data_IF_508328804583
#
_entry.id   IF_508328804583
#
_cell.length_a   1.000
_cell.length_b   1.000
_cell.length_c   1.000
_cell.angle_alpha   90.00
_cell.angle_beta   90.00
_cell.angle_gamma   90.00
#
_symmetry.space_group_name_H-M   'P 1'
#
loop_
_entity.id
_entity.type
_entity.pdbx_description
1 polymer ?
#
# COMPACT_ATOMS: atom_id res chain seq x y z
N UNK A 1 -37.45 7.43 15.41
CA UNK A 1 -37.55 6.10 15.87
C UNK A 1 -38.50 5.46 14.70
N UNK A 2 -37.81 5.02 13.40
CA UNK A 2 -38.42 4.43 12.48
C UNK A 2 -37.99 3.07 12.57
N UNK A 3 -38.76 1.93 13.03
CA UNK A 3 -38.91 0.78 12.75
C UNK A 3 -39.57 0.27 11.72
N UNK A 4 -38.91 0.15 10.75
CA UNK A 4 -39.78 -0.62 9.32
C UNK A 4 -39.48 -2.16 9.58
N UNK A 5 -40.50 -3.13 10.01
CA UNK A 5 -40.19 -4.29 9.38
C UNK A 5 -40.97 -4.64 8.39
N UNK A 6 -40.48 -4.46 7.93
CA UNK A 6 -40.55 -5.22 5.97
C UNK A 6 -40.33 -6.87 5.65
N UNK A 7 -41.27 -7.42 5.24
CA UNK A 7 -41.27 -8.43 4.65
C UNK A 7 -40.92 -7.99 3.12
N UNK A 8 -40.17 -7.92 2.37
CA UNK A 8 -39.78 -7.42 0.59
C UNK A 8 -39.13 -6.29 0.58
N UNK A 9 -38.01 -6.07 1.18
CA UNK A 9 -36.99 -5.34 1.09
C UNK A 9 -36.29 -5.36 -0.76
N UNK A 10 -36.50 -4.53 -1.01
CA UNK A 10 -34.92 -4.28 -2.29
C UNK A 10 -33.87 -4.53 -1.88
N UNK A 11 -32.85 -5.43 -2.52
CA UNK A 11 -31.45 -6.59 -2.15
C UNK A 11 -30.69 -4.80 -2.53
N UNK A 12 -29.75 -4.57 -1.30
CA UNK A 12 -29.01 -4.09 -1.08
C UNK A 12 -27.90 -4.67 -1.20
N UNK A 13 -26.71 -4.14 -2.17
CA UNK A 13 -25.29 -4.71 -2.58
C UNK A 13 -24.76 -4.97 -0.90
N UNK A 14 -24.44 -5.78 -0.06
CA UNK A 14 -23.49 -5.75 1.06
C UNK A 14 -21.87 -5.61 0.29
N UNK A 15 -21.10 -5.07 1.07
CA UNK A 15 -20.21 -4.89 0.56
C UNK A 15 -18.95 -5.39 1.95
N UNK A 16 -19.72 -4.74 3.26
CA UNK A 16 -18.60 -5.37 4.37
C UNK A 16 -19.87 -5.69 5.46
N UNK A 17 -19.28 -6.93 6.29
CA UNK A 17 -20.26 -7.49 7.40
C UNK A 17 -19.20 -7.60 8.27
N UNK A 18 -19.70 -6.94 9.77
CA UNK A 18 -18.86 -7.16 10.95
C UNK A 18 -19.22 -8.19 11.90
N UNK A 19 -19.31 -9.06 12.63
CA UNK A 19 -20.53 -10.04 13.48
C UNK A 19 -19.52 -9.25 14.87
N UNK A 20 -20.41 -9.18 15.59
CA UNK A 20 -20.74 -8.41 17.05
C UNK A 20 -20.36 -9.67 17.89
N UNK A 21 -21.63 -10.77 18.07
CA UNK A 21 -21.43 -11.82 18.31
C UNK A 21 -22.59 -12.63 17.55
N UNK A 22 -22.37 -14.17 17.66
CA UNK A 22 -23.68 -15.28 17.08
C UNK A 22 -24.44 -14.52 16.58
N UNK A 23 -25.39 -13.24 17.12
CA UNK A 23 -26.47 -13.15 16.63
C UNK A 23 -26.96 -11.64 16.17
N UNK A 24 -25.61 -11.23 16.14
CA UNK A 24 -25.50 -9.77 16.00
C UNK A 24 -24.50 -9.22 15.12
N UNK A 25 -25.18 -8.76 13.52
CA UNK A 25 -24.14 -8.42 12.76
C UNK A 25 -24.14 -6.97 12.15
N UNK A 26 -23.55 -6.40 11.86
CA UNK A 26 -23.30 -5.09 11.29
C UNK A 26 -23.20 -5.47 9.58
N UNK A 27 -23.72 -4.32 8.72
CA UNK A 27 -23.90 -4.65 7.02
C UNK A 27 -23.44 -3.08 6.93
N UNK A 28 -22.71 -3.20 5.78
CA UNK A 28 -22.20 -2.56 5.25
C UNK A 28 -22.39 -2.07 3.82
N UNK A 29 -23.81 -1.31 3.05
CA UNK A 29 -24.20 -1.48 1.66
C UNK A 29 -23.73 -0.19 1.02
N UNK A 30 -24.13 -0.60 -0.26
CA UNK A 30 -24.11 0.41 -1.77
C UNK A 30 -25.64 0.99 -1.65
N UNK A 31 -25.86 2.13 -1.41
CA UNK A 31 -26.84 3.28 -1.53
C UNK A 31 -27.61 3.00 -0.97
N UNK A 32 -28.00 1.71 0.36
CA UNK A 32 -28.83 1.81 1.58
C UNK A 32 -28.16 1.96 2.89
N UNK A 33 -27.51 2.31 2.65
CA UNK A 33 -26.92 2.96 4.09
C UNK A 33 -25.66 2.03 4.92
N UNK A 34 -26.30 1.81 6.77
CA UNK A 34 -25.81 1.10 7.43
C UNK A 34 -26.71 0.46 8.50
N UNK A 35 -26.09 -1.08 8.64
CA UNK A 35 -27.17 -1.67 9.79
C UNK A 35 -27.05 -2.49 10.55
N UNK A 36 -28.31 -2.81 11.82
CA UNK A 36 -27.59 -3.44 12.36
C UNK A 36 -28.67 -4.62 12.29
N UNK A 37 -28.25 -5.93 12.58
CA UNK A 37 -29.14 -7.50 11.94
C UNK A 37 -29.09 -7.84 13.21
N UNK A 38 -30.22 -8.13 13.54
CA UNK A 38 -30.32 -9.64 14.61
C UNK A 38 -30.68 -10.51 14.30
N UNK A 39 -30.21 -11.90 14.48
CA UNK A 39 -30.27 -13.20 13.32
C UNK A 39 -30.35 -14.26 14.70
N UNK A 40 -31.14 -15.18 14.05
CA UNK A 40 -31.28 -16.54 14.72
C UNK A 40 -30.48 -17.80 14.02
N UNK A 41 -29.70 -18.10 14.89
CA UNK A 41 -28.94 -19.24 14.84
C UNK A 41 -29.20 -20.32 15.66
N UNK A 42 -30.27 -20.35 15.65
CA UNK A 42 -30.86 -21.56 16.54
C UNK A 42 -31.19 -22.94 15.46
N UNK A 43 -31.69 -22.40 14.12
CA UNK A 43 -32.33 -23.36 13.12
C UNK A 43 -30.90 -23.70 12.68
N UNK A 44 -31.01 -24.70 11.46
CA UNK A 44 -30.38 -25.00 10.55
C UNK A 44 -30.36 -23.86 9.35
N UNK A 45 -31.11 -22.85 9.57
CA UNK A 45 -31.44 -21.98 8.28
C UNK A 45 -30.78 -20.58 9.51
N UNK A 46 -30.33 -19.53 8.93
CA UNK A 46 -30.13 -18.23 9.93
C UNK A 46 -31.50 -17.57 9.25
N UNK A 47 -32.14 -17.15 10.68
CA UNK A 47 -33.25 -16.03 10.13
C UNK A 47 -33.30 -14.60 10.94
N UNK A 48 -33.67 -13.75 9.60
CA UNK A 48 -33.23 -12.08 10.23
C UNK A 48 -34.32 -12.38 11.28
N UNK A 49 -34.60 -11.48 12.61
CA UNK A 49 -35.14 -11.29 13.84
C UNK A 49 -35.51 -9.95 13.64
N UNK A 50 -34.83 -8.81 13.52
CA UNK A 50 -34.92 -7.79 13.37
C UNK A 50 -33.60 -6.96 13.11
N UNK A 51 -33.53 -5.45 12.19
CA UNK A 51 -32.91 -4.79 11.91
C UNK A 51 -32.90 -3.44 12.01
N UNK A 52 -32.11 -2.75 12.37
CA UNK A 52 -32.25 -0.89 12.52
C UNK A 52 -31.47 -0.61 11.36
N UNK A 53 -31.66 0.50 10.67
CA UNK A 53 -31.11 1.03 9.51
C UNK A 53 -30.40 2.33 10.49
N UNK A 54 -28.99 2.75 10.28
CA UNK A 54 -28.54 4.10 10.69
C UNK A 54 -28.29 4.92 9.57
N UNK A 55 -28.51 5.90 10.02
CA UNK A 55 -28.58 7.30 8.61
C UNK A 55 -27.17 8.07 9.20
N UNK A 56 -26.42 8.56 8.75
CA UNK A 56 -25.71 9.31 8.49
C UNK A 56 -25.81 10.62 7.67
N UNK A 57 -25.30 12.03 7.92
CA UNK A 57 -25.81 12.82 7.62
C UNK A 57 -24.41 14.23 7.47
N UNK A 58 -24.14 14.56 6.52
CA UNK A 58 -22.78 15.52 6.52
C UNK A 58 -23.99 16.76 5.59
N UNK A 59 -23.76 17.97 5.99
CA UNK A 59 -24.21 19.37 5.73
C UNK A 59 -25.66 18.65 4.97
N UNK A 60 -26.41 18.41 5.56
CA UNK A 60 -28.09 17.93 4.87
C UNK A 60 -27.75 16.92 3.76
N UNK A 61 -26.67 15.78 3.19
CA UNK A 61 -26.54 15.03 2.12
C UNK A 61 -26.41 13.54 3.27
N UNK A 62 -27.65 13.13 3.15
CA UNK A 62 -27.49 11.53 3.84
C UNK A 62 -26.18 10.67 2.91
N UNK A 63 -25.64 9.50 4.06
CA UNK A 63 -24.73 8.82 3.28
C UNK A 63 -24.75 7.06 3.46
N UNK A 64 -24.87 7.18 2.22
CA UNK A 64 -25.45 5.74 2.39
C UNK A 64 -24.47 4.58 1.01
N UNK A 65 -23.29 5.16 1.16
CA UNK A 65 -22.37 4.35 0.16
C UNK A 65 -21.32 4.05 1.07
N UNK A 66 -21.35 2.69 1.93
CA UNK A 66 -20.48 2.52 2.75
C UNK A 66 -19.63 0.96 2.29
N UNK A 67 -17.94 0.76 1.83
CA UNK A 67 -17.70 0.16 1.05
C UNK A 67 -16.69 -0.90 1.85
N UNK A 68 -16.08 -0.48 3.54
CA UNK A 68 -15.80 -1.28 4.38
C UNK A 68 -15.94 -0.44 5.64
N UNK A 69 -15.65 -1.89 6.63
CA UNK A 69 -15.98 -1.62 8.13
C UNK A 69 -14.82 -2.20 8.76
N UNK A 70 -14.37 -2.05 9.66
CA UNK A 70 -13.82 -2.02 10.93
C UNK A 70 -14.03 -1.69 12.34
N UNK A 71 -13.45 -2.92 13.40
CA UNK A 71 -13.59 -2.54 14.64
C UNK A 71 -12.16 -2.13 15.62
N UNK A 72 -12.78 -1.09 16.29
CA UNK A 72 -11.84 -0.87 17.08
C UNK A 72 -12.14 -0.33 18.74
N UNK A 73 -11.39 -1.48 19.70
CA UNK A 73 -12.02 -1.86 20.99
C UNK A 73 -13.24 -2.10 20.52
N UNK A 74 -13.94 -2.41 21.96
CA UNK A 74 -15.29 -3.20 22.44
C UNK A 74 -16.11 -2.52 21.90
N UNK A 75 -16.63 -1.20 21.48
CA UNK A 75 -17.81 -0.37 21.22
C UNK A 75 -17.33 0.33 19.50
N UNK A 76 -16.25 1.35 19.43
CA UNK A 76 -16.60 1.75 18.01
C UNK A 76 -16.42 0.72 16.47
N UNK A 77 -17.14 1.56 15.67
CA UNK A 77 -16.81 1.18 13.91
C UNK A 77 -16.26 2.03 13.75
N UNK A 78 -15.12 1.91 12.32
CA UNK A 78 -15.03 2.64 11.47
C UNK A 78 -15.18 2.32 10.37
N UNK A 79 -16.24 3.15 9.48
CA UNK A 79 -16.66 2.82 8.26
C UNK A 79 -15.76 3.90 7.17
N UNK A 80 -15.56 3.05 5.92
CA UNK A 80 -14.82 3.86 4.69
C UNK A 80 -16.41 4.08 3.90
N UNK A 81 -16.64 5.24 3.81
CA UNK A 81 -17.38 5.99 2.87
C UNK A 81 -17.23 6.51 1.13
N UNK A 82 -17.44 6.00 0.09
CA UNK A 82 -17.37 6.83 -1.18
C UNK A 82 -17.73 8.19 -1.09
N UNK A 83 -18.33 8.87 -0.48
CA UNK A 83 -18.78 9.93 -0.39
C UNK A 83 -17.97 11.01 0.23
N UNK A 84 -17.74 10.49 1.35
CA UNK A 84 -17.24 11.65 2.62
C UNK A 84 -16.40 11.19 3.52
N UNK A 85 -15.05 9.88 3.14
CA UNK A 85 -14.05 10.18 4.16
C UNK A 85 -14.70 9.06 5.22
N UNK A 86 -13.93 9.17 6.09
CA UNK A 86 -14.24 7.73 7.52
C UNK A 86 -15.48 8.39 8.23
N UNK A 87 -15.85 7.31 8.49
CA UNK A 87 -17.37 7.56 9.80
C UNK A 87 -16.86 6.49 10.92
N UNK A 88 -16.81 7.43 12.05
CA UNK A 88 -16.67 7.07 13.15
C UNK A 88 -17.73 6.51 14.28
N UNK A 89 -18.38 5.49 14.33
CA UNK A 89 -19.50 5.10 15.18
C UNK A 89 -19.70 4.21 16.20
N UNK A 90 -20.26 5.02 17.49
CA UNK A 90 -19.74 4.18 18.24
C UNK A 90 -21.31 3.19 18.80
N UNK A 91 -21.33 1.74 18.75
CA UNK A 91 -22.28 1.10 18.97
C UNK A 91 -23.08 0.98 20.16
N UNK A 92 -22.71 2.01 21.32
CA UNK A 92 -23.17 1.18 22.37
C UNK A 92 -24.41 2.63 22.49
N UNK A 93 -23.28 4.22 22.00
CA UNK A 93 -24.10 4.69 22.16
C UNK A 93 -24.73 5.69 21.12
N UNK A 94 -24.83 4.88 19.74
CA UNK A 94 -25.16 5.19 18.95
C UNK A 94 -25.08 6.40 18.00
N UNK A 95 -23.80 7.28 18.29
CA UNK A 95 -23.25 8.42 17.99
C UNK A 95 -22.30 7.89 17.19
N UNK A 96 -22.19 8.97 16.25
CA UNK A 96 -21.04 9.01 15.09
C UNK A 96 -20.61 10.12 14.78
N UNK A 97 -19.47 10.06 14.05
CA UNK A 97 -18.46 10.97 13.79
C UNK A 97 -17.75 11.08 12.71
N UNK A 98 -18.10 12.31 11.93
CA UNK A 98 -17.42 12.01 10.73
C UNK A 98 -16.31 12.94 10.20
N UNK A 99 -15.05 12.19 9.47
CA UNK A 99 -13.97 12.77 9.11
C UNK A 99 -13.93 12.85 7.74
N UNK A 100 -13.55 14.04 7.23
CA UNK A 100 -13.47 14.31 5.52
C UNK A 100 -12.25 14.08 5.48
N UNK A 101 -11.54 13.10 4.49
CA UNK A 101 -9.97 13.24 4.64
C UNK A 101 -9.25 14.21 3.33
N UNK A 102 -10.36 14.74 2.69
CA UNK A 102 -10.45 15.87 1.35
C UNK A 102 -9.88 16.82 2.33
N UNK A 103 -10.63 17.11 3.37
CA UNK A 103 -10.32 18.54 3.97
C UNK A 103 -8.99 18.77 5.13
N UNK A 104 -8.91 17.46 5.67
CA UNK A 104 -7.22 17.30 6.67
C UNK A 104 -6.49 17.44 5.72
N UNK A 105 -6.38 16.59 4.00
CA UNK A 105 -5.00 16.27 3.49
C UNK A 105 -4.53 17.72 2.63
N UNK A 106 -6.01 18.22 2.10
CA UNK A 106 -6.20 19.02 0.69
C UNK A 106 -5.68 18.41 -0.38
N UNK A 107 -6.55 17.02 -0.22
CA UNK A 107 -5.93 16.08 -1.68
C UNK A 107 -7.52 15.40 -1.51
N UNK A 108 -8.07 15.05 -3.03
CA UNK A 108 -9.07 14.35 -3.22
C UNK A 108 -8.79 12.47 -2.73
N UNK A 109 -9.15 12.35 -1.70
CA UNK A 109 -9.14 10.59 -0.97
C UNK A 109 -10.69 9.90 -0.14
N UNK A 110 -11.68 10.97 -0.15
CA UNK A 110 -12.71 11.01 0.02
C UNK A 110 -13.19 9.72 -0.21
N UNK A 111 -13.00 9.37 -1.34
CA UNK A 111 -13.71 7.68 -2.15
C UNK A 111 -13.02 6.61 -1.36
N UNK A 112 -13.48 5.83 -0.20
CA UNK A 112 -12.74 5.00 0.37
C UNK A 112 -13.55 3.99 0.13
N UNK A 113 -12.34 2.64 -0.39
CA UNK A 113 -12.27 1.28 -1.10
C UNK A 113 -12.39 0.34 0.38
N UNK A 114 -11.27 0.87 0.89
CA UNK A 114 -10.52 -0.35 1.86
C UNK A 114 -10.39 0.15 3.64
N UNK A 115 -10.18 -0.64 4.65
CA UNK A 115 -9.92 -0.44 6.07
C UNK A 115 -9.06 -1.43 6.72
N UNK A 116 -8.04 -1.00 7.08
CA UNK A 116 -7.07 -1.71 7.90
C UNK A 116 -6.35 -1.27 9.05
N UNK A 117 -6.35 -1.62 10.23
CA UNK A 117 -5.82 -1.30 11.49
C UNK A 117 -3.88 -2.07 11.28
N UNK A 118 -3.27 -1.33 11.46
CA UNK A 118 -1.56 -1.56 12.07
C UNK A 118 -1.62 -1.20 13.19
N UNK A 119 -1.33 -2.24 13.95
CA UNK A 119 -1.23 -1.32 15.46
C UNK A 119 -2.37 -0.43 15.71
N UNK A 120 -1.81 0.76 16.15
CA UNK A 120 -2.74 1.88 16.67
C UNK A 120 -3.03 2.85 14.91
N UNK A 121 -2.64 2.23 13.98
CA UNK A 121 -2.92 3.06 12.54
C UNK A 121 -3.91 2.47 12.03
N UNK A 122 -4.28 3.46 11.52
CA UNK A 122 -6.07 3.09 10.17
C UNK A 122 -5.23 3.40 9.08
N UNK A 123 -5.21 2.28 8.15
CA UNK A 123 -4.76 2.35 7.02
C UNK A 123 -6.52 2.22 6.02
N UNK A 124 -5.78 3.13 5.16
CA UNK A 124 -7.00 4.00 4.48
C UNK A 124 -6.82 3.60 2.66
N UNK A 125 -7.58 1.99 2.27
CA UNK A 125 -6.75 2.39 0.82
C UNK A 125 -8.13 3.59 -0.01
N UNK A 126 -8.25 4.19 -1.10
CA UNK A 126 -8.79 4.98 -1.73
C UNK A 126 -8.34 4.82 -3.19
N UNK A 127 -9.67 5.51 -3.91
CA UNK A 127 -9.57 5.76 -5.23
C UNK A 127 -8.21 6.39 -5.87
N UNK A 128 -7.62 6.84 -4.80
CA UNK A 128 -6.18 8.21 -5.17
C UNK A 128 -5.44 7.88 -4.35
N UNK A 129 -4.73 6.91 -3.74
CA UNK A 129 -3.65 6.61 -2.83
C UNK A 129 -3.71 5.74 -1.56
N UNK A 130 -2.58 5.78 -0.98
CA UNK A 130 -3.24 5.45 0.75
C UNK A 130 -2.98 6.33 1.40
N UNK A 131 -4.18 6.26 2.75
CA UNK A 131 -3.74 7.25 3.69
C UNK A 131 -4.00 6.84 4.97
N UNK A 132 -2.92 6.71 6.02
CA UNK A 132 -2.16 6.48 6.76
C UNK A 132 -2.95 7.28 7.94
N UNK A 133 -4.08 6.85 8.48
CA UNK A 133 -4.72 7.66 10.11
C UNK A 133 -4.26 7.49 11.19
N UNK A 134 -3.93 8.55 12.14
CA UNK A 134 -3.67 8.09 13.90
C UNK A 134 -4.65 9.14 14.50
N UNK A 135 -5.07 8.27 15.42
CA UNK A 135 -6.10 9.24 16.18
C UNK A 135 -5.41 9.77 17.53
N UNK A 136 -4.71 10.36 17.95
CA UNK A 136 -4.54 11.40 19.21
C UNK A 136 -5.14 12.08 19.60
N UNK A 137 -4.93 12.13 21.09
CA UNK A 137 -6.06 13.39 22.22
C UNK A 137 -7.34 13.57 21.35
N UNK A 138 -7.97 12.67 21.12
CA UNK A 138 -9.22 13.41 20.49
C UNK A 138 -9.38 13.90 18.54
N UNK A 139 -8.16 14.15 18.26
CA UNK A 139 -8.10 14.88 16.72
C UNK A 139 -7.15 13.81 16.17
N UNK A 140 -8.02 13.55 15.14
CA UNK A 140 -7.51 12.59 13.86
C UNK A 140 -6.49 13.16 13.13
N UNK A 141 -5.08 12.52 12.75
CA UNK A 141 -4.03 12.88 12.09
C UNK A 141 -4.33 12.40 10.83
N UNK A 142 -3.53 12.33 9.59
CA UNK A 142 -3.67 12.00 8.41
C UNK A 142 -2.47 12.16 7.54
N UNK A 143 -1.65 10.99 7.01
CA UNK A 143 -0.43 11.14 6.16
C UNK A 143 -1.05 10.35 5.35
N UNK A 144 -0.55 11.02 3.81
CA UNK A 144 -0.79 10.85 2.58
C UNK A 144 -0.11 9.87 1.61
N UNK A 145 -0.17 8.80 0.99
CA UNK A 145 0.81 7.87 0.83
C UNK A 145 0.81 7.64 -0.70
N UNK A 146 1.01 8.23 -1.58
CA UNK A 146 1.45 7.93 -2.92
C UNK A 146 2.60 8.15 -3.83
N UNK A 147 2.41 8.19 -5.35
CA UNK A 147 3.65 7.75 -6.18
C UNK A 147 4.81 8.74 -5.58
N UNK A 148 4.75 9.52 -5.12
CA UNK A 148 5.87 10.66 -5.05
C UNK A 148 6.35 9.60 -3.65
N UNK A 149 5.96 9.59 -2.62
CA UNK A 149 6.14 8.97 -1.17
C UNK A 149 6.62 7.08 -1.35
N UNK A 150 6.34 6.20 -2.77
CA UNK A 150 6.56 5.07 -3.65
C UNK A 150 5.86 4.16 -3.97
N UNK A 151 4.45 4.75 -3.16
CA UNK A 151 3.34 4.11 -3.89
C UNK A 151 3.45 3.71 -5.36
N UNK A 152 3.72 2.51 -6.27
CA UNK A 152 3.11 2.06 -7.54
C UNK A 152 1.92 1.99 -8.31
N UNK A 153 1.04 2.46 -7.34
CA UNK A 153 -0.35 2.47 -7.64
C UNK A 153 -1.54 3.24 -6.80
N UNK A 154 -2.22 4.11 -6.94
CA UNK A 154 -3.44 5.02 -6.25
C UNK A 154 -4.47 4.47 -5.90
N UNK A 155 -5.02 3.33 -6.96
CA UNK A 155 -6.41 2.75 -6.60
C UNK A 155 -5.96 1.64 -5.39
N UNK A 156 -6.46 1.66 -4.06
CA UNK A 156 -6.29 0.39 -3.46
C UNK A 156 -7.51 -0.02 -2.85
N UNK A 157 -7.83 -1.34 -3.96
CA UNK A 157 -9.24 -2.41 -3.23
C UNK A 157 -8.96 -3.28 -2.48
N UNK A 158 -8.27 -3.90 -1.98
CA UNK A 158 -7.92 -4.28 -0.68
C UNK A 158 -6.79 -4.37 0.29
N UNK A 159 -6.74 -4.01 1.51
CA UNK A 159 -5.39 -3.81 2.30
C UNK A 159 -5.27 -5.16 2.74
N UNK A 160 -4.06 -6.63 3.24
CA UNK A 160 -4.14 -7.44 4.40
C UNK A 160 -2.90 -7.06 4.59
N UNK A 161 -3.11 -7.97 6.01
CA UNK A 161 -1.46 -7.94 6.64
C UNK A 161 -1.11 -9.65 6.62
N UNK A 162 0.11 -9.54 6.47
CA UNK A 162 0.87 -10.83 6.51
C UNK A 162 1.48 -11.16 8.17
N UNK A 163 2.01 -12.30 8.80
CA UNK A 163 2.15 -13.02 9.68
C UNK A 163 3.74 -11.74 9.93
N UNK A 164 4.26 -11.02 9.27
CA UNK A 164 5.89 -9.94 9.61
C UNK A 164 4.94 -8.90 9.77
N UNK A 165 3.80 -8.51 9.83
CA UNK A 165 3.25 -6.91 9.64
C UNK A 165 3.78 -5.92 8.26
N UNK A 166 4.14 -6.69 7.23
CA UNK A 166 3.48 -6.13 5.96
C UNK A 166 2.50 -6.41 5.06
N UNK A 167 2.17 -5.50 4.82
CA UNK A 167 0.65 -4.71 3.93
C UNK A 167 0.51 -5.54 2.23
N UNK A 168 -0.41 -6.05 2.25
CA UNK A 168 -0.61 -6.40 1.17
C UNK A 168 -1.56 -5.48 0.17
N UNK A 169 -1.32 -4.88 -0.44
CA UNK A 169 -2.63 -4.30 -1.12
C UNK A 169 -2.96 -4.53 -2.64
N UNK A 170 -4.15 -4.47 -3.10
CA UNK A 170 -4.61 -5.11 -4.23
C UNK A 170 -5.10 -3.65 -5.02
N UNK A 171 -4.60 -4.00 -6.22
CA UNK A 171 -5.19 -2.81 -6.88
C UNK A 171 -5.09 -3.02 -8.34
N UNK A 172 -5.78 -2.01 -9.22
CA UNK A 172 -5.86 -2.13 -10.25
C UNK A 172 -4.61 -2.50 -11.41
N UNK A 173 -3.81 -2.54 -10.95
CA UNK A 173 -2.45 -3.06 -11.80
C UNK A 173 -1.24 -4.06 -10.99
N UNK A 174 -2.25 -4.83 -10.01
CA UNK A 174 -1.40 -5.92 -9.68
C UNK A 174 -1.31 -5.79 -8.02
N UNK A 175 -0.97 -6.74 -7.40
CA UNK A 175 -0.18 -6.54 -6.08
C UNK A 175 0.91 -5.75 -5.64
N UNK A 176 0.80 -5.19 -4.35
CA UNK A 176 1.65 -4.36 -4.15
C UNK A 176 1.62 -5.18 -2.64
N UNK A 177 3.42 -4.95 -2.34
CA UNK A 177 3.82 -5.15 -0.74
C UNK A 177 3.72 -3.98 -0.22
N UNK A 178 3.75 -3.61 0.78
CA UNK A 178 4.10 -2.38 1.15
C UNK A 178 4.64 -2.36 3.07
N UNK A 179 5.77 -2.02 3.08
CA UNK A 179 6.12 -2.04 4.20
C UNK A 179 5.84 -0.95 5.29
N UNK A 180 5.27 -1.17 6.33
CA UNK A 180 4.73 0.17 6.79
C UNK A 180 5.58 1.18 7.89
N UNK A 181 6.85 0.88 8.23
CA UNK A 181 8.22 1.18 8.80
C UNK A 181 8.62 2.22 7.84
N UNK A 182 8.97 2.04 6.90
CA UNK A 182 9.79 2.77 6.19
C UNK A 182 8.99 3.23 4.43
N UNK A 183 7.76 2.64 4.33
CA UNK A 183 6.96 3.13 3.58
C UNK A 183 7.95 2.50 2.31
N UNK A 184 8.36 1.47 2.14
CA UNK A 184 8.81 0.81 1.11
C UNK A 184 7.66 -0.01 0.25
N UNK A 185 7.49 -0.03 -1.13
CA UNK A 185 6.35 -0.60 -1.39
C UNK A 185 7.37 -1.67 -3.21
N UNK A 186 7.01 -2.81 -3.07
CA UNK A 186 7.08 -3.68 -4.17
C UNK A 186 6.11 -3.96 -4.94
N UNK A 187 5.84 -4.07 -6.26
CA UNK A 187 4.84 -4.10 -6.78
C UNK A 187 5.02 -5.81 -7.41
N UNK A 188 3.97 -6.38 -7.74
CA UNK A 188 3.88 -7.80 -8.78
C UNK A 188 2.59 -7.49 -9.44
N UNK A 189 3.38 -7.49 -10.65
CA UNK A 189 2.29 -7.27 -12.04
C UNK A 189 2.25 -8.57 -12.78
N UNK A 190 1.01 -8.14 -13.45
CA UNK A 190 0.74 -9.40 -14.61
C UNK A 190 2.12 -10.24 -15.08
N UNK A 191 2.49 -9.84 -15.86
CA UNK A 191 3.81 -10.29 -15.99
C UNK A 191 4.57 -10.85 -15.01
N UNK A 192 4.78 -10.45 -14.08
CA UNK A 192 5.57 -10.62 -13.12
C UNK A 192 4.98 -12.04 -12.33
N UNK A 193 4.23 -12.78 -12.95
CA UNK A 193 4.02 -14.30 -12.33
C UNK A 193 2.44 -14.12 -11.97
N UNK A 194 1.76 -12.95 -11.22
CA UNK A 194 0.17 -13.19 -10.78
C UNK A 194 -0.50 -13.28 -11.20
N UNK A 195 -0.58 -13.47 -12.64
CA UNK A 195 -1.69 -14.03 -13.35
C UNK A 195 -3.24 -13.49 -13.12
N UNK A 196 -3.18 -12.15 -12.52
CA UNK A 196 -4.79 -11.41 -12.07
C UNK A 196 -3.81 -9.59 -12.17
N UNK A 197 -4.60 -9.03 -13.09
CA UNK A 197 -4.22 -7.40 -13.46
C UNK A 197 -4.62 -6.49 -12.38
N UNK A 198 -6.15 -7.14 -12.01
CA UNK A 198 -7.17 -5.97 -11.31
C UNK A 198 -7.43 -6.38 -10.78
N UNK A 199 -7.59 -6.24 -9.13
CA UNK A 199 -8.23 -6.93 -8.31
C UNK A 199 -9.53 -6.12 -7.83
N UNK A 200 -10.36 -6.82 -7.43
CA UNK A 200 -11.88 -6.20 -7.47
C UNK A 200 -11.57 -5.42 -5.84
N UNK A 201 -12.57 -4.52 -5.43
CA UNK A 201 -13.67 -4.30 -4.75
C UNK A 201 -13.94 -5.16 -3.41
N UNK A 202 -13.85 -5.39 -2.31
CA UNK A 202 -14.41 -6.30 -1.05
C UNK A 202 -13.71 -7.76 -1.06
N UNK A 203 -13.34 -8.21 -2.56
CA UNK A 203 -13.08 -9.76 -2.70
C UNK A 203 -11.23 -10.04 -2.00
N UNK A 204 -11.33 -9.75 -0.92
CA UNK A 204 -10.26 -10.16 0.12
C UNK A 204 -10.45 -10.59 1.53
N UNK A 205 -9.80 -11.34 1.80
CA UNK A 205 -10.12 -12.57 2.84
C UNK A 205 -8.11 -13.21 3.51
N UNK A 206 -8.27 -12.96 4.88
CA UNK A 206 -7.25 -13.25 5.45
C UNK A 206 -8.24 -15.17 6.69
N UNK A 207 -7.83 -16.19 5.98
CA UNK A 207 -7.81 -17.04 6.76
C UNK A 207 -7.43 -17.13 8.17
N UNK A 208 -7.94 -17.04 9.34
CA UNK A 208 -7.56 -17.23 10.59
C UNK A 208 -6.95 -18.41 11.05
N UNK A 209 -6.78 -19.85 10.40
CA UNK A 209 -6.16 -21.14 10.93
C UNK A 209 -4.96 -20.72 10.01
N UNK A 210 -4.73 -20.68 8.72
CA UNK A 210 -3.59 -21.06 8.02
C UNK A 210 -2.80 -19.61 7.94
N UNK A 211 -3.61 -18.55 7.95
CA UNK A 211 -2.80 -16.92 8.36
C UNK A 211 -2.93 -16.68 6.29
N UNK A 212 -3.36 -17.49 5.87
CA UNK A 212 -3.08 -17.59 4.12
C UNK A 212 -3.86 -16.31 3.69
N UNK A 213 -3.81 -15.31 2.68
CA UNK A 213 -3.85 -13.97 2.29
C UNK A 213 -4.76 -14.45 0.74
N UNK A 214 -6.18 -13.97 0.81
CA UNK A 214 -6.80 -14.00 -0.56
C UNK A 214 -6.93 -12.92 -0.88
N UNK A 215 -6.86 -12.63 -2.32
CA UNK A 215 -7.42 -11.61 -3.67
C UNK A 215 -8.34 -12.16 -4.44
N UNK A 216 -9.08 -11.62 -4.96
CA UNK A 216 -10.21 -11.80 -5.63
C UNK A 216 -9.82 -10.42 -6.74
N UNK A 217 -10.02 -11.11 -8.43
CA UNK A 217 -9.54 -9.97 -9.16
C UNK A 217 -10.51 -10.39 -10.29
N UNK A 218 -10.18 -9.70 -11.46
CA UNK A 218 -11.50 -10.00 -12.55
C UNK A 218 -11.03 -11.55 -13.27
N UNK A 219 -10.24 -11.82 -13.10
CA UNK A 219 -9.13 -12.97 -13.95
C UNK A 219 -9.07 -14.36 -12.79
N UNK A 220 -9.46 -13.84 -11.33
CA UNK A 220 -9.80 -14.97 -11.04
C UNK A 220 -9.28 -14.69 -9.35
N UNK A 221 -8.78 -15.84 -8.61
CA UNK A 221 -8.20 -16.02 -7.26
C UNK A 221 -6.92 -16.04 -6.97
N UNK A 222 -6.27 -14.85 -6.05
CA UNK A 222 -4.58 -14.84 -5.71
C UNK A 222 -4.94 -15.81 -4.33
N UNK A 223 -3.96 -16.34 -4.27
CA UNK A 223 -3.53 -16.78 -2.83
C UNK A 223 -2.14 -16.57 -2.31
N UNK A 224 -1.81 -16.36 -1.37
CA UNK A 224 -0.24 -16.09 -0.92
C UNK A 224 -0.40 -17.21 0.40
N UNK A 225 0.38 -17.87 0.76
CA UNK A 225 0.68 -18.81 1.28
C UNK A 225 1.24 -18.11 2.41
N UNK A 226 1.67 -18.35 3.38
CA UNK A 226 2.42 -17.58 4.98
C UNK A 226 3.68 -18.06 4.44
N UNK A 227 4.43 -18.98 3.59
CA UNK A 227 5.82 -19.51 3.82
C UNK A 227 6.26 -18.27 2.34
N UNK A 228 5.38 -18.20 1.43
CA UNK A 228 5.81 -17.01 0.60
C UNK A 228 5.84 -15.35 0.86
N UNK A 229 4.95 -15.30 1.71
CA UNK A 229 4.97 -13.48 2.40
C UNK A 229 6.17 -13.37 2.99
N UNK A 230 6.60 -14.73 4.16
CA UNK A 230 7.76 -14.73 4.72
C UNK A 230 9.35 -15.20 4.11
N UNK A 231 9.43 -14.65 2.66
CA UNK A 231 10.58 -15.12 2.28
C UNK A 231 11.10 -13.70 2.43
N UNK A 232 12.68 -13.59 2.33
CA UNK A 232 13.40 -12.29 2.52
C UNK A 232 13.66 -12.09 1.11
N UNK A 233 13.12 -10.65 0.71
CA UNK A 233 13.25 -9.80 0.40
C UNK A 233 14.90 -9.40 -0.51
N UNK A 234 15.29 -10.64 -1.29
CA UNK A 234 16.69 -10.06 -2.15
C UNK A 234 16.72 -8.84 -2.80
N UNK A 235 17.82 -8.28 -2.52
CA UNK A 235 18.19 -6.95 -2.97
C UNK A 235 19.94 -7.13 -3.64
N UNK A 236 19.82 -7.46 -4.56
CA UNK A 236 20.97 -8.07 -5.51
C UNK A 236 22.00 -6.11 -5.27
N UNK A 237 23.08 -7.10 -5.30
CA UNK A 237 24.20 -5.71 -4.60
C UNK A 237 24.33 -5.05 -6.14
N UNK A 238 24.31 -3.64 -6.17
CA UNK A 238 25.24 -3.10 -7.33
C UNK A 238 26.74 -3.46 -7.16
N UNK A 239 26.92 -3.70 -8.64
CA UNK A 239 28.08 -4.73 -9.36
C UNK A 239 28.59 -3.53 -10.63
N UNK A 240 29.93 -2.36 -10.30
CA UNK A 240 30.67 -2.21 -10.77
C UNK A 240 30.88 -2.79 -11.88
N UNK A 241 30.56 -2.87 -13.70
CA UNK A 241 30.58 -3.60 -14.80
C UNK A 241 32.01 -3.08 -15.22
N UNK A 242 32.00 -1.86 -15.20
CA UNK A 242 33.08 -1.31 -16.18
C UNK A 242 33.47 -0.07 -15.92
N UNK A 243 34.58 0.69 -16.39
CA UNK A 243 35.88 1.67 -15.92
C UNK A 243 35.62 2.42 -17.43
N UNK A 244 35.64 3.92 -17.93
CA UNK A 244 36.48 4.41 -18.82
C UNK A 244 36.99 5.32 -18.16
N UNK A 245 38.32 5.70 -18.59
CA UNK A 245 39.16 6.60 -18.44
C UNK A 245 39.84 7.78 -19.84
N UNK A 246 39.65 8.60 -19.56
CA UNK A 246 40.21 9.76 -20.64
C UNK A 246 39.49 8.78 -22.40
N UNK A 247 38.21 8.44 -22.23
CA UNK A 247 37.67 8.12 -23.16
C UNK A 247 37.91 6.56 -23.84
N UNK A 248 38.84 5.93 -22.73
CA UNK A 248 39.22 4.73 -23.12
C UNK A 248 39.41 3.72 -22.24
N UNK A 249 38.60 2.62 -22.59
CA UNK A 249 38.63 1.55 -22.17
C UNK A 249 39.88 0.77 -21.29
N UNK A 250 39.19 0.58 -20.08
CA UNK A 250 40.49 0.00 -19.06
C UNK A 250 39.63 -1.26 -18.49
N UNK A 251 40.58 -2.14 -18.21
CA UNK A 251 40.67 -3.18 -17.20
C UNK A 251 40.42 -2.65 -15.96
N UNK A 252 38.83 -2.72 -15.23
CA UNK A 252 38.68 -2.37 -13.82
C UNK A 252 39.55 -3.01 -13.05
N UNK A 253 39.66 -4.28 -13.02
CA UNK A 253 40.52 -4.90 -12.57
C UNK A 253 42.38 -4.77 -11.94
N UNK A 254 42.76 -4.25 -12.79
CA UNK A 254 44.03 -3.32 -13.04
C UNK A 254 44.00 -1.79 -11.94
N UNK A 255 42.75 -1.45 -11.53
CA UNK A 255 42.44 -0.15 -11.10
C UNK A 255 42.17 -0.70 -9.38
N UNK A 256 41.74 -1.54 -9.29
CA UNK A 256 41.30 -1.82 -7.46
C UNK A 256 42.51 -1.85 -6.53
N UNK A 257 42.07 -1.28 -5.71
CA UNK A 257 42.98 -0.91 -4.50
C UNK A 257 43.58 -2.36 -3.73
N UNK A 258 44.25 -3.03 -3.14
CA UNK A 258 44.94 -4.29 -3.44
C UNK A 258 43.86 -4.97 -2.10
N UNK A 259 43.21 -3.79 -1.31
CA UNK A 259 41.96 -4.30 -0.45
C UNK A 259 40.57 -4.63 -1.62
N UNK A 260 40.76 -4.25 -2.55
CA UNK A 260 39.39 -4.09 -3.69
C UNK A 260 37.97 -3.68 -3.19
N UNK A 261 38.38 -2.76 -2.02
CA UNK A 261 36.92 -1.71 -1.66
C UNK A 261 37.38 -0.13 -2.39
N UNK A 262 38.20 0.01 -3.28
CA UNK A 262 38.41 1.45 -3.84
C UNK A 262 39.48 1.02 -5.34
N UNK A 263 38.76 1.99 -6.38
CA UNK A 263 39.76 2.47 -7.33
C UNK A 263 40.23 3.37 -7.55
N UNK A 264 41.69 2.98 -7.41
CA UNK A 264 42.86 3.96 -8.06
C UNK A 264 42.87 4.70 -9.72
N UNK A 265 42.86 5.95 -9.69
CA UNK A 265 43.32 6.30 -11.10
C UNK A 265 44.33 7.48 -11.36
N UNK A 266 45.39 7.56 -12.51
CA UNK A 266 46.25 8.34 -12.38
C UNK A 266 46.00 9.42 -13.40
N UNK A 267 46.01 10.53 -13.00
CA UNK A 267 46.33 11.61 -13.54
C UNK A 267 45.72 12.96 -12.95
N UNK A 268 45.82 14.27 -13.54
CA UNK A 268 45.43 15.02 -12.89
C UNK A 268 43.78 15.71 -13.56
N UNK A 269 42.85 15.96 -13.41
CA UNK A 269 41.81 16.71 -13.79
C UNK A 269 40.48 15.56 -14.68
N UNK A 270 40.60 14.56 -14.05
CA UNK A 270 40.58 13.29 -15.26
C UNK A 270 39.09 13.16 -15.06
N UNK A 271 38.80 12.76 -16.80
CA UNK A 271 37.56 12.10 -17.14
C UNK A 271 37.47 11.30 -16.53
N UNK A 272 36.30 10.56 -16.07
CA UNK A 272 36.45 9.32 -16.11
C UNK A 272 34.23 8.63 -16.04
N UNK A 273 34.10 7.71 -16.59
CA UNK A 273 32.50 6.68 -16.80
C UNK A 273 32.67 5.66 -16.02
N UNK A 274 31.89 5.34 -14.90
CA UNK A 274 31.69 4.15 -14.42
C UNK A 274 30.09 3.64 -14.78
N UNK A 275 30.26 2.54 -15.19
CA UNK A 275 29.29 1.65 -15.31
C UNK A 275 29.15 0.54 -14.32
N UNK A 276 27.27 0.71 -13.97
CA UNK A 276 27.21 0.05 -12.87
C UNK A 276 26.07 -1.34 -13.21
N UNK A 277 25.24 -2.03 -12.60
CA UNK A 277 24.25 -3.18 -12.76
C UNK A 277 24.03 -3.13 -11.86
N UNK A 278 22.65 -3.61 -11.32
CA UNK A 278 21.60 -4.67 -10.43
C UNK A 278 21.58 -5.93 -11.56
N UNK A 279 22.21 -6.96 -10.93
CA UNK A 279 22.27 -7.98 -11.35
C UNK A 279 20.87 -8.61 -10.83
N UNK A 280 20.42 -8.51 -11.56
CA UNK A 280 18.31 -8.75 -11.06
C UNK A 280 17.77 -9.23 -12.05
N UNK A 281 17.67 -10.88 -12.19
CA UNK A 281 16.73 -11.79 -13.31
C UNK A 281 15.55 -11.89 -12.60
N UNK A 282 15.18 -11.54 -11.53
CA UNK A 282 14.01 -12.47 -11.36
C UNK A 282 12.67 -11.29 -11.22
N UNK A 283 13.12 -9.78 -11.11
CA UNK A 283 11.78 -9.07 -11.09
C UNK A 283 11.07 -8.40 -12.33
N UNK A 284 12.13 -8.92 -13.41
CA UNK A 284 11.95 -8.24 -14.77
C UNK A 284 11.41 -6.68 -14.93
N UNK A 285 11.60 -5.56 -13.88
CA UNK A 285 11.16 -3.93 -14.30
C UNK A 285 12.29 -3.88 -14.19
N UNK A 286 11.60 -2.47 -14.66
CA UNK A 286 13.10 -1.20 -15.03
C UNK A 286 13.62 -0.82 -13.83
N UNK A 287 15.16 -1.02 -13.80
CA UNK A 287 15.38 0.03 -12.47
C UNK A 287 15.71 0.83 -12.96
N UNK A 288 16.04 2.11 -11.99
CA UNK A 288 16.19 3.66 -12.15
C UNK A 288 17.20 3.59 -11.06
N UNK A 289 18.39 4.02 -11.38
CA UNK A 289 19.34 4.58 -10.44
C UNK A 289 19.45 5.85 -10.01
N UNK A 290 20.37 6.30 -9.08
CA UNK A 290 20.84 7.77 -8.59
C UNK A 290 22.01 7.48 -7.67
N UNK A 291 22.98 8.64 -8.49
CA UNK A 291 23.91 8.07 -7.75
C UNK A 291 24.78 9.85 -7.43
N UNK A 292 25.90 9.49 -6.50
CA UNK A 292 26.85 10.97 -6.64
C UNK A 292 28.44 10.51 -6.09
N UNK A 293 29.01 11.52 -6.45
CA UNK A 293 30.27 11.48 -6.05
C UNK A 293 30.81 12.89 -4.95
N UNK A 294 31.07 12.02 -3.74
CA UNK A 294 30.75 12.29 -2.53
C UNK A 294 32.25 13.01 -2.47
N UNK A 295 32.30 14.91 -2.34
CA UNK A 295 33.38 15.14 -2.69
C UNK A 295 33.51 16.32 -3.89
N UNK A 296 32.57 15.91 -4.34
CA UNK A 296 32.84 16.63 -5.75
C UNK A 296 31.13 16.93 -6.42
N UNK A 297 30.03 16.26 -6.42
CA UNK A 297 28.93 16.51 -6.08
C UNK A 297 28.30 16.87 -5.21
N UNK A 298 27.33 18.48 -5.11
CA UNK A 298 26.73 18.93 -4.01
C UNK A 298 25.34 17.92 -3.57
N UNK A 299 25.03 17.09 -4.23
CA UNK A 299 24.00 16.50 -3.98
C UNK A 299 23.56 15.39 -4.96
N UNK A 300 22.72 14.16 -4.28
CA UNK A 300 22.33 13.01 -5.05
C UNK A 300 21.50 13.78 -6.90
N UNK A 301 22.01 12.95 -7.87
CA UNK A 301 21.38 12.97 -9.27
C UNK A 301 20.29 12.19 -9.02
N UNK A 302 19.30 12.97 -9.97
CA UNK A 302 17.80 12.47 -10.35
C UNK A 302 17.76 10.63 -10.17
N UNK A 303 16.94 10.01 -9.81
CA UNK A 303 16.76 8.75 -10.67
C UNK A 303 16.35 8.60 -11.75
N UNK A 304 17.27 7.81 -13.06
CA UNK A 304 16.79 7.55 -14.61
C UNK A 304 17.41 6.24 -14.38
N UNK A 305 16.80 5.70 -15.52
CA UNK A 305 17.20 3.94 -16.17
C UNK A 305 18.89 4.32 -16.86
N UNK A 306 19.00 5.24 -16.79
CA UNK A 306 20.67 5.37 -16.83
C UNK A 306 21.75 4.60 -15.90
N UNK A 307 22.46 3.95 -16.45
CA UNK A 307 23.20 2.87 -15.46
C UNK A 307 24.99 3.11 -15.54
N UNK A 308 25.21 4.65 -15.82
CA UNK A 308 26.46 5.01 -16.21
C UNK A 308 26.20 6.44 -15.41
N UNK A 309 27.87 6.65 -14.68
CA UNK A 309 27.88 8.04 -14.13
C UNK A 309 28.81 8.40 -14.70
N UNK A 310 29.06 9.49 -15.28
CA UNK A 310 30.20 10.01 -16.38
C UNK A 310 30.38 11.35 -15.37
N UNK A 311 32.00 11.94 -15.34
CA UNK A 311 32.42 12.90 -14.30
C UNK A 311 33.22 13.86 -15.41
N UNK A 312 33.46 14.56 -15.45
CA UNK A 312 34.39 15.27 -16.15
C UNK A 312 35.30 16.34 -15.65
N UNK A 313 36.87 16.35 -15.52
CA UNK A 313 37.77 17.17 -15.20
C UNK A 313 37.73 17.46 -13.57
N UNK A 314 37.63 15.70 -12.95
CA UNK A 314 37.77 15.98 -11.42
C UNK A 314 39.11 16.12 -11.16
N UNK A 315 39.52 17.04 -9.96
CA UNK A 315 40.48 17.47 -9.53
C UNK A 315 41.26 16.01 -8.66
N UNK A 316 42.45 16.02 -8.66
CA UNK A 316 42.79 15.05 -8.06
C UNK A 316 42.84 14.91 -6.72
N UNK A 317 42.45 13.83 -5.79
CA UNK A 317 41.56 13.82 -4.24
C UNK A 317 41.09 12.22 -4.09
N UNK A 318 40.65 12.26 -2.79
CA UNK A 318 39.84 10.92 -2.63
C UNK A 318 38.21 10.88 -2.16
N UNK A 319 37.72 10.73 -2.97
CA UNK A 319 36.52 10.76 -3.49
C UNK A 319 35.34 9.60 -3.20
N UNK A 320 34.20 9.53 -2.40
CA UNK A 320 33.65 8.11 -2.58
C UNK A 320 32.70 8.31 -3.30
N UNK A 321 32.39 7.21 -4.49
CA UNK A 321 30.95 7.06 -5.21
C UNK A 321 30.26 6.49 -4.21
N UNK A 322 29.22 7.13 -4.23
CA UNK A 322 27.80 6.43 -4.02
C UNK A 322 26.81 5.75 -4.69
N UNK A 323 25.84 4.83 -4.91
CA UNK A 323 25.08 4.97 -5.96
C UNK A 323 23.63 3.74 -5.17
N UNK A 324 22.69 4.46 -5.52
CA UNK A 324 21.42 3.86 -5.37
C UNK A 324 20.47 3.14 -6.42
N UNK A 325 19.71 2.39 -6.34
CA UNK A 325 18.48 2.21 -7.21
C UNK A 325 17.47 2.03 -6.35
N UNK A 326 16.55 2.27 -7.26
CA UNK A 326 14.61 1.87 -7.01
C UNK A 326 14.66 1.05 -8.14
N UNK A 327 13.45 -0.09 -8.00
CA UNK A 327 12.95 -0.92 -9.18
C UNK A 327 11.35 -0.20 -9.49
N UNK A 328 11.13 0.71 -10.83
CA UNK A 328 9.88 0.78 -10.96
C UNK A 328 9.37 -0.73 -11.36
N UNK A 329 8.58 -1.66 -10.65
CA UNK A 329 8.19 -2.88 -10.67
C UNK A 329 6.66 -2.78 -11.36
#
# INVERSE_FOLDING_TARGET
>A
SNRETGTGGEVAEVHSIFEESDSVLYLATSGKGFYKVIVDNSKQDVQIKSWKNYRFYHEQQELNLFYSMVPQGDSLLWLGSRQKGLIRFDRKTEEYQIYSLNEILHKSVDDILCLHWHGEQLYVGTTSGLVRVTFKERKLEADYIGREQGLLNDMIHSILEDANGLLWLGTNRGLIKFNPENSFSHAYYYSGGTQIGEFSDDAYYRCPYTGCLFFGGIDGLLYLDKKVSAAPEYYPEILLRKLIIEKTFVNLQDHYLPDRKGLRMQGANLSFSLFFVVPDYASGGDVEYSYMLEGYDKDWGAFSSVNEASYFSVPSGDYLFKVRYKKDV
#
